data_IF_516951143958
#
_entry.id   IF_516951143958
#
_cell.length_a   1.000
_cell.length_b   1.000
_cell.length_c   1.000
_cell.angle_alpha   90.00
_cell.angle_beta   90.00
_cell.angle_gamma   90.00
#
_symmetry.space_group_name_H-M   'P 1'
#
loop_
_entity.id
_entity.type
_entity.pdbx_description
1 polymer ?
#
# COMPACT_ATOMS: atom_id res chain seq x y z
N UNK A 1 20.61 -6.55 9.89
CA UNK A 1 20.32 -5.22 9.28
C UNK A 1 19.13 -5.95 8.30
N UNK A 2 18.17 -5.24 7.95
CA UNK A 2 17.07 -5.35 7.20
C UNK A 2 16.49 -3.99 6.68
N UNK A 3 16.44 -4.18 5.50
CA UNK A 3 15.72 -2.67 4.62
C UNK A 3 14.45 -3.38 3.33
N UNK A 4 13.34 -2.32 3.83
CA UNK A 4 12.15 -3.06 3.11
C UNK A 4 12.03 -1.49 2.25
N UNK A 5 11.91 -1.52 0.91
CA UNK A 5 11.08 -0.71 -0.03
C UNK A 5 9.55 -0.71 -0.50
N UNK A 6 8.92 -0.35 0.25
CA UNK A 6 7.31 -1.20 -0.21
C UNK A 6 7.18 -0.86 -1.80
N UNK A 7 7.09 0.69 -2.32
CA UNK A 7 6.70 0.78 -3.52
C UNK A 7 7.70 2.38 -4.00
N UNK A 8 7.11 2.68 -5.52
CA UNK A 8 7.51 3.89 -5.70
C UNK A 8 6.43 4.29 -6.74
N UNK A 9 6.27 5.72 -6.84
CA UNK A 9 5.50 6.61 -7.60
C UNK A 9 5.64 7.66 -7.57
N UNK A 10 5.22 9.06 -8.22
CA UNK A 10 5.54 10.14 -8.79
C UNK A 10 5.52 11.05 -7.35
N UNK A 11 5.07 10.83 -6.70
CA UNK A 11 5.19 11.49 -5.35
C UNK A 11 6.81 12.11 -5.17
N UNK A 12 6.96 13.63 -4.79
CA UNK A 12 8.16 14.22 -4.41
C UNK A 12 8.73 14.50 -5.76
N UNK A 13 7.99 14.45 -7.26
CA UNK A 13 9.04 14.73 -8.19
C UNK A 13 10.08 15.50 -8.41
N UNK A 14 9.25 16.66 -7.46
CA UNK A 14 9.58 18.33 -7.47
C UNK A 14 10.97 18.40 -7.25
N UNK A 15 11.49 17.48 -6.38
CA UNK A 15 13.07 17.46 -6.00
C UNK A 15 13.98 16.18 -6.45
N UNK A 16 13.63 15.49 -7.09
CA UNK A 16 14.49 13.82 -7.52
C UNK A 16 15.13 14.46 -9.15
N UNK A 17 15.16 15.54 -9.72
CA UNK A 17 15.31 15.73 -11.00
C UNK A 17 14.63 14.10 -11.89
N UNK A 18 15.15 14.02 -13.24
CA UNK A 18 14.99 13.02 -14.14
C UNK A 18 15.37 11.85 -13.73
N UNK A 19 16.15 11.22 -12.48
CA UNK A 19 15.93 9.33 -12.01
C UNK A 19 14.93 9.24 -11.28
N UNK A 20 14.07 10.07 -10.69
CA UNK A 20 13.03 9.40 -10.25
C UNK A 20 12.89 9.00 -8.95
N UNK A 21 12.08 8.79 -8.17
CA UNK A 21 11.85 7.99 -6.85
C UNK A 21 12.21 6.62 -6.50
N UNK A 22 12.04 5.64 -7.75
CA UNK A 22 12.72 4.42 -7.41
C UNK A 22 14.68 4.39 -7.36
N UNK A 23 15.14 5.30 -8.35
CA UNK A 23 16.84 6.07 -8.64
C UNK A 23 17.48 5.81 -6.68
N UNK A 24 16.59 7.11 -6.23
CA UNK A 24 16.42 7.34 -5.19
C UNK A 24 16.36 6.51 -3.40
N UNK A 25 15.25 6.08 -4.13
CA UNK A 25 14.67 4.99 -2.38
C UNK A 25 16.05 3.80 -2.82
N UNK A 26 16.39 2.83 -3.98
CA UNK A 26 17.15 2.06 -3.76
C UNK A 26 18.65 2.10 -3.34
N UNK A 27 19.06 3.81 -2.94
CA UNK A 27 20.19 3.82 -2.88
C UNK A 27 19.99 3.76 -1.01
N UNK A 28 19.04 3.39 -0.36
CA UNK A 28 18.72 2.85 0.76
C UNK A 28 19.66 1.48 1.29
N UNK A 29 19.83 0.71 -0.22
CA UNK A 29 20.56 -0.82 0.08
C UNK A 29 21.85 -0.58 0.00
N UNK A 30 22.33 0.52 -0.47
CA UNK A 30 23.88 0.41 -0.45
C UNK A 30 24.35 0.57 1.20
N UNK A 31 23.35 0.87 1.76
CA UNK A 31 23.81 1.33 3.67
C UNK A 31 23.71 -0.42 4.31
N UNK A 32 23.31 -1.17 3.88
CA UNK A 32 22.69 -2.48 4.49
C UNK A 32 24.15 -3.05 4.92
N UNK A 33 24.48 -3.43 5.82
CA UNK A 33 25.44 -4.51 6.39
C UNK A 33 25.51 -5.33 5.08
N UNK A 34 26.97 -6.42 4.80
CA UNK A 34 27.48 -7.71 4.69
C UNK A 34 26.47 -8.50 5.45
N UNK A 35 25.38 -9.14 4.20
CA UNK A 35 24.67 -10.00 4.87
C UNK A 35 23.36 -9.59 5.29
N UNK A 36 23.09 -8.34 5.05
CA UNK A 36 22.12 -7.65 5.33
C UNK A 36 20.66 -8.02 4.68
N UNK A 37 19.72 -8.15 4.73
CA UNK A 37 18.43 -8.39 3.79
C UNK A 37 17.57 -7.30 3.06
N UNK A 38 17.57 -7.36 1.89
CA UNK A 38 16.85 -5.92 1.09
C UNK A 38 15.54 -6.30 0.94
N UNK A 39 14.53 -6.19 0.73
CA UNK A 39 13.22 -6.81 0.78
C UNK A 39 12.35 -5.75 0.04
N UNK A 40 11.91 -6.23 -1.77
CA UNK A 40 11.50 -4.85 -2.22
C UNK A 40 10.23 -5.86 -3.28
N UNK A 41 9.55 -4.67 -3.44
CA UNK A 41 8.39 -4.99 -4.14
C UNK A 41 8.51 -5.80 -6.07
N UNK A 42 8.12 -6.39 -5.85
CA UNK A 42 8.41 -7.21 -7.65
C UNK A 42 7.30 -6.10 -8.29
N UNK A 43 6.24 -5.61 -7.75
CA UNK A 43 5.33 -4.94 -8.94
C UNK A 43 5.33 -3.78 -9.94
N UNK A 44 6.89 -3.19 -9.01
CA UNK A 44 7.41 -2.06 -9.76
C UNK A 44 8.78 -2.42 -10.34
N UNK A 45 8.59 -2.45 -11.24
CA UNK A 45 9.64 -2.97 -12.44
C UNK A 45 11.26 -1.80 -12.60
N UNK A 46 10.74 -0.75 -12.24
CA UNK A 46 11.97 0.31 -12.52
C UNK A 46 12.62 0.44 -10.76
N UNK A 47 11.90 0.08 -9.64
CA UNK A 47 12.16 0.04 -8.49
C UNK A 47 13.13 -1.73 -8.13
N UNK A 48 12.96 -2.56 -8.86
CA UNK A 48 13.43 -3.70 -9.03
C UNK A 48 14.44 -3.47 -9.68
N UNK A 49 14.58 -3.17 -10.95
CA UNK A 49 15.97 -2.67 -11.96
C UNK A 49 16.73 -1.39 -10.87
N UNK A 50 16.68 -0.52 -10.39
CA UNK A 50 17.31 0.37 -10.07
C UNK A 50 17.63 -0.75 -8.60
N UNK A 51 17.01 -1.38 -7.52
CA UNK A 51 17.59 -2.37 -6.92
C UNK A 51 18.75 -3.02 -6.97
N UNK A 52 18.46 -3.73 -7.95
CA UNK A 52 19.37 -4.90 -8.86
C UNK A 52 20.98 -3.97 -9.20
N UNK A 53 20.64 -2.70 -9.64
CA UNK A 53 22.15 -2.28 -9.53
C UNK A 53 22.78 -1.87 -8.51
N UNK A 54 22.13 -1.91 -6.76
CA UNK A 54 22.47 -1.52 -6.01
C UNK A 54 23.33 -2.47 -5.40
N UNK A 55 22.36 -4.02 -5.22
CA UNK A 55 22.20 -4.89 -4.75
C UNK A 55 22.15 -6.18 -5.59
N UNK A 56 22.87 -7.43 -5.49
CA UNK A 56 22.67 -8.53 -6.26
C UNK A 56 21.38 -9.31 -5.67
N UNK A 57 21.88 -9.65 -4.14
CA UNK A 57 20.79 -10.70 -3.36
C UNK A 57 19.44 -9.59 -2.71
N UNK A 58 18.32 -9.86 -3.03
CA UNK A 58 16.94 -9.27 -3.08
C UNK A 58 16.55 -10.39 -3.02
N UNK A 59 15.57 -9.75 -1.65
CA UNK A 59 14.03 -11.08 -1.40
C UNK A 59 13.00 -9.78 -2.47
N UNK A 60 11.98 -10.61 -2.92
CA UNK A 60 10.89 -10.07 -4.03
C UNK A 60 9.69 -10.18 -2.70
N UNK A 61 8.60 -9.54 -2.81
CA UNK A 61 7.06 -9.92 -2.26
C UNK A 61 6.26 -8.99 -3.60
N UNK A 62 5.05 -9.64 -4.07
CA UNK A 62 4.31 -9.17 -4.72
C UNK A 62 2.89 -8.86 -4.33
N UNK A 63 2.19 -8.40 -4.88
CA UNK A 63 0.34 -8.74 -5.10
C UNK A 63 -0.15 -9.02 -6.38
N UNK A 64 0.43 -8.18 -7.47
CA UNK A 64 0.32 -8.97 -9.01
C UNK A 64 0.34 -10.24 -9.54
N UNK A 65 0.16 -11.33 -8.40
CA UNK A 65 0.32 -12.66 -9.07
C UNK A 65 1.63 -12.87 -9.62
N UNK A 66 2.67 -11.92 -9.45
CA UNK A 66 3.95 -12.48 -10.18
C UNK A 66 4.72 -13.78 -8.81
N UNK A 67 5.59 -14.70 -9.73
CA UNK A 67 5.95 -16.19 -8.61
C UNK A 67 6.87 -15.04 -8.08
N UNK A 68 7.19 -14.94 -6.61
CA UNK A 68 8.12 -14.89 -5.98
C UNK A 68 7.91 -15.03 -4.63
N UNK A 69 9.05 -15.41 -3.39
CA UNK A 69 8.74 -16.11 -2.55
C UNK A 69 7.97 -15.24 -1.10
N UNK A 70 7.34 -14.30 -1.35
CA UNK A 70 6.00 -13.26 -0.66
C UNK A 70 5.41 -12.95 -1.59
N UNK A 71 3.73 -13.39 -1.02
CA UNK A 71 3.28 -13.19 -2.17
C UNK A 71 1.75 -12.52 -1.31
N UNK A 72 0.84 -12.19 -1.59
CA UNK A 72 -0.22 -11.64 -0.99
C UNK A 72 -0.98 -11.21 -2.16
N UNK A 73 -2.96 -11.88 -1.73
CA UNK A 73 -3.89 -11.73 -2.64
C UNK A 73 -4.81 -11.38 -1.45
N UNK A 74 -5.93 -9.72 -1.75
CA UNK A 74 -7.06 -9.44 -1.20
C UNK A 74 -7.74 -10.73 -1.23
N UNK A 75 -8.66 -11.12 -0.08
CA UNK A 75 -10.15 -12.20 -0.22
C UNK A 75 -11.04 -11.46 -0.49
N UNK A 76 -11.39 -11.12 0.50
CA UNK A 76 -13.14 -10.20 0.85
C UNK A 76 -12.98 -9.41 1.91
N UNK A 77 -13.65 -8.43 2.39
CA UNK A 77 -13.91 -8.06 3.12
C UNK A 77 -14.41 -8.80 4.67
N UNK A 78 -13.67 -8.43 5.75
CA UNK A 78 -14.06 -8.55 7.05
C UNK A 78 -14.16 -7.98 8.05
N UNK A 79 -15.25 -7.27 7.94
CA UNK A 79 -15.69 -6.36 8.78
C UNK A 79 -16.20 -4.93 8.46
N UNK A 80 -16.29 -3.69 8.99
CA UNK A 80 -16.42 -2.16 7.80
C UNK A 80 -14.76 -1.81 7.65
N UNK A 81 -13.94 -1.91 8.89
CA UNK A 81 -12.29 -1.59 8.47
C UNK A 81 -11.37 -2.86 8.58
N UNK A 82 -11.90 -3.40 8.09
CA UNK A 82 -10.60 -5.12 8.26
C UNK A 82 -11.10 -5.76 7.12
N UNK A 83 -9.99 -6.68 6.33
CA UNK A 83 -10.26 -7.58 5.04
C UNK A 83 -9.24 -8.71 5.38
N UNK A 84 -10.06 -9.76 4.81
CA UNK A 84 -8.86 -11.15 5.17
C UNK A 84 -8.10 -10.84 3.72
N UNK A 85 -6.82 -11.41 4.31
CA UNK A 85 -5.59 -11.89 2.69
C UNK A 85 -5.15 -12.90 2.85
N UNK A 86 -5.24 -13.77 1.95
CA UNK A 86 -4.20 -15.14 1.89
C UNK A 86 -2.79 -14.42 1.36
N UNK A 87 -1.83 -15.07 2.19
CA UNK A 87 0.07 -14.48 2.39
C UNK A 87 0.14 -16.15 2.10
N UNK A 88 1.53 -16.06 1.23
CA UNK A 88 2.13 -17.34 0.88
C UNK A 88 3.61 -16.71 1.29
N UNK A 89 4.27 -17.68 2.35
CA UNK A 89 5.57 -17.06 3.07
C UNK A 89 6.27 -17.85 2.80
N UNK A 90 7.49 -18.09 1.29
CA UNK A 90 8.30 -18.91 1.47
C UNK A 90 7.90 -20.82 1.45
N UNK A 91 6.77 -20.53 0.40
CA UNK A 91 6.12 -22.33 0.28
C UNK A 91 5.04 -22.66 1.70
N UNK A 92 4.13 -22.08 2.42
CA UNK A 92 4.05 -21.53 3.11
C UNK A 92 2.50 -20.86 2.83
N UNK A 93 1.60 -21.08 2.79
CA UNK A 93 0.25 -20.06 2.97
C UNK A 93 -0.63 -19.87 3.92
N UNK A 94 -1.02 -19.06 4.54
CA UNK A 94 -1.58 -18.01 5.68
C UNK A 94 -3.02 -17.34 5.37
N UNK A 95 -3.95 -17.80 6.03
CA UNK A 95 -5.17 -16.07 5.75
C UNK A 95 -4.74 -15.69 7.43
N UNK A 96 -5.04 -14.10 7.16
CA UNK A 96 -4.81 -13.40 7.80
C UNK A 96 -5.71 -12.42 7.63
N UNK A 97 -6.64 -11.77 8.87
CA UNK A 97 -7.38 -10.71 9.03
C UNK A 97 -6.50 -9.43 9.29
N UNK A 98 -6.25 -8.64 8.63
CA UNK A 98 -6.09 -7.02 8.77
C UNK A 98 -6.80 -5.65 8.76
N UNK A 99 -6.25 -4.30 9.33
CA UNK A 99 -6.76 -3.54 9.37
C UNK A 99 -6.50 -2.83 7.89
N UNK A 100 -6.92 -3.21 7.17
CA UNK A 100 -6.85 -2.90 5.35
C UNK A 100 -8.40 -3.68 4.77
N UNK A 101 -8.63 -2.15 4.09
CA UNK A 101 -10.15 -2.59 2.67
C UNK A 101 -8.87 -2.88 1.84
N UNK A 102 -9.97 -3.65 1.09
CA UNK A 102 -9.25 -3.44 -0.43
C UNK A 102 -7.92 -4.05 -1.49
N UNK A 103 -7.64 -3.75 -2.03
CA UNK A 103 -6.49 -4.81 -2.82
C UNK A 103 -5.01 -4.57 -1.94
N UNK A 104 -5.44 -2.63 -2.35
CA UNK A 104 -4.26 -2.47 -1.82
C UNK A 104 -3.40 -2.76 -0.69
N UNK A 105 -4.19 -3.12 0.37
CA UNK A 105 -3.96 -3.59 1.99
C UNK A 105 -3.57 -4.61 1.58
N UNK A 106 -3.64 -5.56 0.57
CA UNK A 106 -2.42 -6.99 0.40
C UNK A 106 -0.66 -6.31 -0.17
N UNK A 107 -0.77 -5.12 -0.10
CA UNK A 107 0.97 -4.80 -0.10
C UNK A 107 1.55 -3.98 0.81
N UNK A 108 0.83 -3.53 2.11
CA UNK A 108 1.30 -3.14 3.22
C UNK A 108 1.27 -5.19 4.00
N UNK A 109 0.17 -5.69 4.07
CA UNK A 109 0.05 -6.73 4.76
C UNK A 109 1.63 -7.68 4.37
N UNK A 110 1.68 -8.12 2.84
CA UNK A 110 2.62 -8.76 3.02
C UNK A 110 3.97 -8.14 2.65
N UNK A 111 4.16 -7.23 2.86
CA UNK A 111 5.31 -6.14 3.30
C UNK A 111 5.95 -6.76 4.35
N UNK A 112 4.86 -6.30 5.64
CA UNK A 112 4.58 -6.21 6.84
C UNK A 112 5.64 -7.77 7.30
N UNK A 113 4.51 -9.00 6.96
CA UNK A 113 4.67 -10.63 6.50
C UNK A 113 6.15 -10.88 6.18
N UNK A 114 6.36 -10.03 5.34
CA UNK A 114 8.05 -10.80 4.88
C UNK A 114 9.13 -9.89 5.75
N UNK A 115 8.78 -8.79 6.12
CA UNK A 115 10.19 -8.86 7.14
C UNK A 115 9.81 -9.56 8.51
N UNK A 116 8.62 -9.72 9.27
CA UNK A 116 8.46 -10.63 10.25
C UNK A 116 8.58 -11.88 9.92
N UNK A 117 8.49 -12.58 8.81
CA UNK A 117 9.07 -13.97 8.73
C UNK A 117 10.71 -13.90 8.20
N UNK A 118 11.37 -12.77 7.82
CA UNK A 118 12.56 -12.46 7.74
C UNK A 118 13.59 -12.54 9.26
N UNK A 119 12.76 -11.95 9.81
CA UNK A 119 12.75 -11.98 11.44
C UNK A 119 12.85 -12.93 12.38
N UNK A 120 12.10 -14.39 12.08
CA UNK A 120 12.17 -15.60 12.03
C UNK A 120 10.47 -15.78 12.62
N UNK A 121 9.89 -14.97 12.82
CA UNK A 121 8.38 -15.00 13.11
C UNK A 121 8.29 -16.08 12.42
N UNK A 122 7.10 -17.30 12.63
CA UNK A 122 6.11 -18.33 12.46
C UNK A 122 5.42 -17.42 11.70
N UNK A 123 4.32 -18.48 10.95
CA UNK A 123 3.21 -18.36 10.45
C UNK A 123 2.35 -17.84 11.03
N UNK A 124 1.75 -18.65 12.49
CA UNK A 124 0.90 -18.28 13.46
C UNK A 124 0.96 -16.72 14.35
N UNK A 125 2.52 -16.36 14.81
CA UNK A 125 2.88 -15.62 15.22
C UNK A 125 2.65 -14.51 14.48
N UNK A 126 2.88 -14.40 12.89
CA UNK A 126 2.60 -13.34 12.25
C UNK A 126 0.93 -12.80 11.75
N UNK A 127 -0.16 -14.18 11.98
CA UNK A 127 -1.30 -14.11 11.49
C UNK A 127 -1.32 -13.39 13.45
N UNK A 128 -1.43 -13.81 14.58
CA UNK A 128 -2.01 -12.82 15.46
C UNK A 128 -1.15 -11.69 15.75
N UNK A 129 -0.22 -11.62 15.34
CA UNK A 129 0.30 -9.96 15.42
C UNK A 129 -0.56 -9.03 14.42
N UNK A 130 -1.26 -9.37 13.32
CA UNK A 130 -2.34 -8.93 12.30
C UNK A 130 -3.84 -8.79 13.17
N UNK A 131 -3.79 -9.42 13.91
CA UNK A 131 -5.22 -10.18 14.81
C UNK A 131 -5.31 -8.54 15.41
N UNK A 132 -3.98 -7.93 16.28
CA UNK A 132 -3.80 -7.56 17.40
C UNK A 132 -3.55 -5.98 16.79
N UNK A 133 -3.40 -5.66 15.20
CA UNK A 133 -2.98 -4.34 14.67
C UNK A 133 -3.94 -3.46 14.26
N UNK A 134 -3.31 -1.81 14.78
CA UNK A 134 -4.60 -0.99 14.24
C UNK A 134 -3.49 -0.03 13.26
N UNK A 135 -4.17 0.73 12.39
CA UNK A 135 -3.49 1.70 11.63
C UNK A 135 -3.56 2.90 12.43
N UNK A 136 -2.50 3.80 12.17
CA UNK A 136 -2.53 5.04 12.28
C UNK A 136 -3.33 5.91 12.02
N UNK A 137 -3.50 6.84 13.29
CA UNK A 137 -4.87 8.15 12.62
C UNK A 137 -4.39 8.79 11.38
N UNK A 138 -5.28 9.51 10.68
CA UNK A 138 -5.49 9.66 9.57
C UNK A 138 -4.22 8.83 8.23
N UNK A 139 -4.62 7.68 8.73
CA UNK A 139 -3.89 6.88 7.83
C UNK A 139 -5.44 5.40 7.62
N UNK A 140 -6.01 5.80 5.98
CA UNK A 140 -7.13 5.37 6.54
C UNK A 140 -8.24 4.61 7.40
N UNK A 141 -7.69 5.39 8.16
CA UNK A 141 -8.38 5.44 9.62
C UNK A 141 -10.21 5.60 9.68
N UNK A 142 -10.73 4.31 9.88
CA UNK A 142 -12.31 4.49 10.16
C UNK A 142 -12.96 4.68 11.30
N UNK A 143 -13.81 5.25 11.60
CA UNK A 143 -14.49 5.84 12.38
C UNK A 143 -16.38 5.99 12.20
N UNK A 144 -16.86 5.89 13.61
CA UNK A 144 -18.25 6.42 13.29
C UNK A 144 -18.71 7.82 14.00
N UNK A 145 -19.71 8.43 12.96
CA UNK A 145 -19.69 9.89 13.62
C UNK A 145 -21.45 10.26 13.12
N UNK A 146 -22.41 9.53 14.28
CA UNK A 146 -23.48 9.45 13.97
C UNK A 146 -23.83 8.25 12.99
N UNK A 147 -24.66 8.48 11.83
CA UNK A 147 -25.00 7.49 10.76
C UNK A 147 -23.65 7.32 9.54
N UNK A 148 -22.94 8.32 10.23
CA UNK A 148 -21.73 8.48 8.83
C UNK A 148 -20.66 7.81 9.22
N UNK A 149 -20.08 6.41 8.40
CA UNK A 149 -18.72 5.89 8.25
C UNK A 149 -18.15 7.00 7.92
N UNK A 150 -16.93 7.33 8.39
CA UNK A 150 -15.98 8.30 8.05
C UNK A 150 -14.66 7.48 8.11
N UNK A 151 -14.03 7.69 6.69
CA UNK A 151 -12.67 7.39 6.48
C UNK A 151 -11.75 8.21 6.46
N UNK A 152 -10.64 8.50 7.20
CA UNK A 152 -9.58 9.68 7.46
C UNK A 152 -8.36 9.06 7.06
N UNK A 153 -7.83 9.56 6.10
CA UNK A 153 -6.73 9.62 5.28
C UNK A 153 -5.83 10.63 5.07
N UNK A 154 -5.88 11.45 5.68
CA UNK A 154 -5.53 13.14 5.51
C UNK A 154 -4.02 13.42 5.68
N UNK A 155 -3.65 12.44 6.18
CA UNK A 155 -2.21 12.44 6.79
C UNK A 155 -1.41 13.18 5.32
N UNK A 156 -1.32 12.32 4.44
CA UNK A 156 -0.68 13.20 2.77
C UNK A 156 -1.43 12.72 1.89
N UNK A 157 -1.02 13.31 0.95
CA UNK A 157 -2.09 13.38 -0.20
C UNK A 157 -0.66 12.77 -1.32
N UNK A 158 -0.96 11.91 -2.54
CA UNK A 158 0.18 11.85 -3.51
C UNK A 158 -1.18 10.43 -4.21
N UNK A 159 -0.61 10.58 -5.49
CA UNK A 159 -1.66 9.98 -6.37
C UNK A 159 -1.75 8.80 -6.12
N UNK A 160 -0.63 8.20 -6.15
CA UNK A 160 -0.64 6.59 -5.50
C UNK A 160 -1.77 5.95 -4.46
N UNK A 161 -1.46 7.19 -3.25
CA UNK A 161 -2.66 7.45 -1.64
C UNK A 161 -3.81 7.05 -2.02
N UNK A 162 -4.48 8.51 -2.88
CA UNK A 162 -5.88 8.86 -3.29
C UNK A 162 -6.43 7.70 -4.44
N UNK A 163 -5.59 7.50 -5.55
CA UNK A 163 -6.36 6.31 -6.23
C UNK A 163 -6.74 4.81 -5.47
N UNK A 164 -5.82 4.37 -4.25
CA UNK A 164 -6.17 3.18 -3.52
C UNK A 164 -7.26 3.71 -2.67
N UNK A 165 -7.11 4.96 -1.50
CA UNK A 165 -7.91 5.18 -0.60
C UNK A 165 -9.31 5.11 -1.92
N UNK A 166 -10.04 5.98 -2.77
CA UNK A 166 -10.71 6.03 -3.66
C UNK A 166 -11.91 4.69 -4.00
N UNK A 167 -11.13 3.62 -4.40
CA UNK A 167 -10.73 2.46 -4.76
C UNK A 167 -11.72 1.58 -3.74
N UNK A 168 -11.30 1.62 -2.45
CA UNK A 168 -11.24 1.01 -1.33
C UNK A 168 -12.59 1.72 -0.84
N UNK A 169 -12.61 2.94 -0.43
CA UNK A 169 -13.94 3.76 -0.16
C UNK A 169 -15.22 3.38 -1.44
N UNK A 170 -15.16 3.47 -2.73
CA UNK A 170 -15.99 2.66 -3.40
C UNK A 170 -16.49 1.23 -3.07
N UNK A 171 -15.74 0.42 -2.67
CA UNK A 171 -15.82 -0.79 -1.94
C UNK A 171 -16.87 -0.52 -0.84
N UNK A 172 -16.25 -0.39 -0.17
CA UNK A 172 -16.97 0.08 1.31
C UNK A 172 -18.38 0.70 1.00
N UNK A 173 -18.62 1.96 0.03
CA UNK A 173 -19.79 2.05 -0.21
C UNK A 173 -21.00 1.21 -1.28
N UNK A 174 -20.18 0.35 -2.13
CA UNK A 174 -21.04 -0.80 -2.77
C UNK A 174 -21.30 -1.82 -1.73
N UNK A 175 -20.90 -2.19 -0.42
CA UNK A 175 -21.22 -2.86 0.89
C UNK A 175 -22.27 -2.72 1.11
N UNK A 176 -23.00 -1.18 1.14
CA UNK A 176 -24.00 -0.68 1.70
C UNK A 176 -24.83 0.64 1.08
N UNK A 177 -25.76 0.20 0.27
CA UNK A 177 -26.12 0.60 -1.40
C UNK A 177 -26.76 1.58 -0.91
N UNK A 178 -27.84 1.73 0.29
CA UNK A 178 -28.21 2.79 1.39
C UNK A 178 -27.17 3.78 1.15
N UNK A 179 -26.24 4.03 1.55
CA UNK A 179 -25.26 5.24 2.08
C UNK A 179 -24.61 5.80 0.83
N UNK A 180 -24.51 6.95 0.91
CA UNK A 180 -23.87 7.62 -0.40
C UNK A 180 -22.66 8.01 0.14
N UNK A 181 -21.71 7.88 -1.29
CA UNK A 181 -19.84 8.16 -0.83
C UNK A 181 -20.08 9.47 -0.56
N UNK A 182 -19.87 10.46 0.54
CA UNK A 182 -18.87 11.46 -0.06
C UNK A 182 -17.67 11.55 0.43
N UNK A 183 -16.68 12.46 -0.64
CA UNK A 183 -15.68 12.29 -1.12
C UNK A 183 -15.13 14.14 -0.29
N UNK A 184 -13.89 14.09 0.53
CA UNK A 184 -13.40 16.04 0.83
C UNK A 184 -12.16 15.39 0.52
N UNK A 185 -11.62 16.23 -0.23
CA UNK A 185 -10.34 15.81 -1.16
C UNK A 185 -9.56 17.00 -1.16
N UNK A 186 -8.66 17.32 -0.89
CA UNK A 186 -7.40 18.04 -0.55
C UNK A 186 -6.28 18.23 -1.98
N UNK A 187 -5.89 18.94 -1.40
CA UNK A 187 -4.49 19.23 -2.64
C UNK A 187 -3.50 18.16 -2.15
N UNK A 188 -3.06 17.37 -3.77
CA UNK A 188 -1.67 16.86 -3.97
C UNK A 188 -0.13 18.05 -4.23
N UNK A 189 0.22 18.01 -2.85
CA UNK A 189 1.71 18.62 -2.78
C UNK A 189 2.72 17.82 -3.71
N UNK A 190 3.91 18.33 -3.73
CA UNK A 190 5.55 18.46 -4.42
C UNK A 190 5.43 17.39 -5.95
N UNK A 191 4.22 17.81 -6.60
CA UNK A 191 4.44 17.21 -7.98
C UNK A 191 5.16 17.78 -9.01
N UNK A 192 5.17 19.09 -8.66
CA UNK A 192 5.83 19.86 -9.50
C UNK A 192 5.20 20.12 -11.12
N UNK A 193 5.80 19.75 -12.13
CA UNK A 193 5.31 19.94 -13.11
C UNK A 193 4.50 19.35 -13.79
N UNK A 194 3.90 17.66 -13.07
CA UNK A 194 2.81 16.50 -12.97
C UNK A 194 1.52 17.20 -12.46
N UNK A 195 1.91 18.29 -11.49
CA UNK A 195 0.53 18.91 -10.77
C UNK A 195 -0.89 18.86 -11.48
N UNK A 196 -0.77 19.49 -12.24
CA UNK A 196 -2.17 19.74 -13.36
C UNK A 196 -2.52 18.39 -13.93
N UNK A 197 -1.74 17.66 -14.06
CA UNK A 197 -2.08 16.39 -14.94
C UNK A 197 -2.68 15.28 -14.09
N UNK A 198 -1.80 15.34 -12.75
CA UNK A 198 -2.16 14.37 -11.48
C UNK A 198 -3.41 14.74 -10.97
N UNK A 199 -3.64 16.32 -10.74
CA UNK A 199 -5.36 16.61 -10.12
C UNK A 199 -6.47 16.30 -11.38
N UNK A 200 -5.79 16.58 -12.75
CA UNK A 200 -6.60 16.23 -13.69
C UNK A 200 -7.27 14.40 -13.51
N UNK A 201 -5.99 13.80 -13.38
CA UNK A 201 -6.55 12.11 -13.43
C UNK A 201 -7.11 11.68 -12.31
N UNK A 202 -6.62 12.54 -11.29
CA UNK A 202 -7.51 12.18 -9.70
C UNK A 202 -9.27 12.88 -9.98
N UNK A 203 -9.35 13.94 -10.77
CA UNK A 203 -10.50 14.20 -11.16
C UNK A 203 -11.51 13.22 -11.74
N UNK A 204 -10.97 12.36 -13.09
CA UNK A 204 -11.23 11.78 -13.73
C UNK A 204 -11.69 10.38 -12.87
N UNK A 205 -10.61 9.83 -11.91
CA UNK A 205 -11.29 8.76 -10.94
C UNK A 205 -12.16 9.02 -10.42
N UNK A 206 -12.33 10.28 -9.91
CA UNK A 206 -13.81 10.79 -8.88
C UNK A 206 -14.72 10.57 -9.87
N UNK A 207 -14.62 11.04 -10.74
CA UNK A 207 -15.99 10.93 -12.26
C UNK A 207 -16.38 9.68 -12.23
N UNK A 208 -15.62 8.54 -12.04
CA UNK A 208 -15.90 7.40 -12.35
C UNK A 208 -16.21 6.56 -11.20
N UNK A 209 -15.83 6.72 -10.03
CA UNK A 209 -16.77 6.13 -8.80
C UNK A 209 -18.05 6.95 -8.86
N UNK A 210 -18.14 8.03 -8.91
CA UNK A 210 -19.78 8.56 -8.92
C UNK A 210 -20.09 9.16 -8.03
N UNK A 211 -19.03 9.87 -6.58
CA UNK A 211 -19.34 9.85 -5.40
C UNK A 211 -20.89 11.01 -5.76
N UNK A 212 -21.62 11.03 -4.47
CA UNK A 212 -23.01 12.01 -4.20
C UNK A 212 -22.10 13.54 -4.52
N UNK A 213 -21.23 13.73 -3.85
CA UNK A 213 -20.54 14.64 -3.52
C UNK A 213 -19.24 14.39 -3.25
N UNK A 214 -18.46 15.62 -4.02
CA UNK A 214 -17.27 16.00 -3.81
C UNK A 214 -16.60 17.44 -2.90
#
# INVERSE_FOLDING_TARGET
DLALILNVGPGHAAGLGDRGTAHYKSKLLAHLAPGGTAIISADYPDLAREARAVRQELVFFSTSGRQVDYRAAYVVPAGEDKGLFRLWLDGVSIDVEAPFRGAFGAENVIAVAAVAHRLGLGAEEIAAGFAGAALPKQRFACSRAGDWLVIDDSYNANPLSFSRMLEAAAEMAGDHADRPLVCVLGEMGELGSLSEDEHRNLGRLVADIKPRLV
#
